data_IF_301328352766
#
_entry.id   IF_301328352766
#
_cell.length_a   1.000
_cell.length_b   1.000
_cell.length_c   1.000
_cell.angle_alpha   90.00
_cell.angle_beta   90.00
_cell.angle_gamma   90.00
#
_symmetry.space_group_name_H-M   'P 1'
#
loop_
_entity.id
_entity.type
_entity.pdbx_description
1 polymer ?
#
# COMPACT_ATOMS: atom_id res chain seq x y z
N UNK A 1 -18.16 -28.15 23.46
CA UNK A 1 -18.63 -27.66 22.35
C UNK A 1 -19.06 -26.85 21.90
N UNK A 2 -19.24 -25.74 22.37
CA UNK A 2 -19.27 -23.93 22.11
C UNK A 2 -17.92 -23.23 21.66
N UNK A 3 -16.87 -23.61 21.81
CA UNK A 3 -15.99 -23.30 21.28
C UNK A 3 -15.26 -23.98 20.21
N UNK A 4 -14.94 -25.30 19.81
CA UNK A 4 -15.07 -25.44 18.80
C UNK A 4 -15.94 -25.00 17.42
N UNK A 5 -17.42 -24.88 17.97
CA UNK A 5 -17.77 -24.06 16.74
C UNK A 5 -17.72 -22.71 16.78
N UNK A 6 -17.70 -21.74 17.75
CA UNK A 6 -17.02 -20.59 17.02
C UNK A 6 -15.50 -20.42 16.48
N UNK A 7 -14.62 -21.48 16.64
CA UNK A 7 -13.24 -21.59 15.59
C UNK A 7 -13.58 -22.02 14.09
N UNK A 8 -14.08 -23.24 13.89
CA UNK A 8 -14.87 -23.35 12.72
C UNK A 8 -15.48 -22.14 11.67
N UNK A 9 -15.97 -21.40 12.46
CA UNK A 9 -17.32 -20.34 11.79
C UNK A 9 -15.94 -19.35 11.85
N UNK A 10 -14.96 -19.25 12.85
CA UNK A 10 -14.08 -17.87 12.63
C UNK A 10 -13.15 -18.74 11.02
N UNK A 11 -12.54 -19.77 11.28
CA UNK A 11 -12.17 -20.00 10.14
C UNK A 11 -12.98 -20.14 8.69
N UNK A 12 -14.04 -20.15 8.67
CA UNK A 12 -14.84 -20.50 7.62
C UNK A 12 -15.08 -18.76 6.82
N UNK A 13 -15.31 -17.89 7.75
CA UNK A 13 -15.37 -16.57 7.52
C UNK A 13 -14.17 -15.84 7.17
N UNK A 14 -12.85 -16.54 7.66
CA UNK A 14 -11.43 -16.02 7.05
C UNK A 14 -11.21 -16.70 5.60
N UNK A 15 -11.51 -17.54 5.26
CA UNK A 15 -11.11 -18.37 4.20
C UNK A 15 -12.24 -17.87 3.34
N UNK A 16 -13.65 -17.17 3.29
CA UNK A 16 -14.51 -16.65 2.34
C UNK A 16 -13.84 -15.51 2.12
N UNK A 17 -13.54 -14.79 2.89
CA UNK A 17 -13.03 -13.27 2.99
C UNK A 17 -11.82 -13.19 2.38
N UNK A 18 -10.60 -14.41 2.39
CA UNK A 18 -9.75 -14.85 1.39
C UNK A 18 -9.75 -15.01 0.30
N UNK A 19 -10.73 -15.87 -0.06
CA UNK A 19 -11.43 -16.35 -1.53
C UNK A 19 -11.68 -15.34 -2.12
N UNK A 20 -12.73 -14.10 -1.41
CA UNK A 20 -13.19 -13.22 -1.91
C UNK A 20 -12.10 -12.02 -2.75
N UNK A 21 -10.86 -11.76 -1.49
CA UNK A 21 -9.61 -11.34 -2.11
C UNK A 21 -9.09 -11.14 -2.73
N UNK A 22 -9.19 -12.64 -3.27
CA UNK A 22 -8.26 -13.72 -4.88
C UNK A 22 -9.21 -13.35 -5.49
N UNK A 23 -10.03 -12.94 -6.02
CA UNK A 23 -11.51 -12.82 -6.98
C UNK A 23 -10.89 -11.53 -7.70
N UNK A 24 -10.72 -11.64 -8.91
CA UNK A 24 -10.92 -10.69 -10.23
C UNK A 24 -11.74 -9.39 -9.90
N UNK A 25 -12.96 -9.72 -8.98
CA UNK A 25 -13.81 -8.74 -8.95
C UNK A 25 -13.15 -8.21 -7.66
N UNK A 26 -12.70 -8.25 -6.87
CA UNK A 26 -11.99 -7.53 -5.44
C UNK A 26 -10.56 -6.95 -6.59
N UNK A 27 -9.65 -7.39 -7.44
CA UNK A 27 -8.77 -6.89 -8.51
C UNK A 27 -9.25 -5.59 -8.92
N UNK A 28 -10.17 -5.70 -9.42
CA UNK A 28 -11.07 -4.28 -9.74
C UNK A 28 -11.68 -3.30 -9.24
N UNK A 29 -12.33 -4.23 -8.32
CA UNK A 29 -12.68 -2.58 -6.99
C UNK A 29 -11.55 -1.93 -6.32
N UNK A 30 -9.88 -2.73 -6.27
CA UNK A 30 -8.98 -1.55 -5.90
C UNK A 30 -8.04 -1.40 -7.25
N UNK A 31 -8.41 -1.71 -7.99
CA UNK A 31 -7.61 -1.30 -8.87
C UNK A 31 -7.69 0.51 -9.64
N UNK A 32 -7.09 1.02 -10.42
CA UNK A 32 -7.56 2.50 -10.91
C UNK A 32 -8.22 2.03 -11.96
N UNK A 33 -8.33 1.25 -12.62
CA UNK A 33 -9.03 1.15 -14.07
C UNK A 33 -10.56 1.11 -13.56
N UNK A 34 -11.20 0.37 -11.84
CA UNK A 34 -12.54 0.20 -11.89
C UNK A 34 -12.88 0.77 -10.38
N UNK A 35 -11.86 1.41 -9.85
CA UNK A 35 -12.50 2.31 -8.19
C UNK A 35 -12.65 3.75 -8.55
N UNK A 36 -12.65 3.82 -9.83
CA UNK A 36 -12.21 5.11 -10.33
C UNK A 36 -12.59 6.52 -9.71
N UNK A 37 -14.08 6.74 -9.00
CA UNK A 37 -14.53 8.12 -8.86
C UNK A 37 -14.71 7.99 -7.29
N UNK A 38 -14.70 7.24 -6.70
CA UNK A 38 -15.17 7.42 -4.86
C UNK A 38 -13.46 7.63 -3.95
N UNK A 39 -12.62 6.82 -3.93
CA UNK A 39 -11.56 6.55 -3.38
C UNK A 39 -10.65 7.60 -4.05
N UNK A 40 -10.61 8.05 -5.39
CA UNK A 40 -10.16 9.21 -5.88
C UNK A 40 -10.65 10.27 -5.17
N UNK A 41 -11.67 10.54 -5.11
CA UNK A 41 -12.28 11.97 -4.52
C UNK A 41 -11.77 12.08 -3.01
N UNK A 42 -11.29 10.65 -1.79
CA UNK A 42 -11.18 11.22 -0.96
C UNK A 42 -10.08 11.14 -0.75
N UNK A 43 -8.79 10.46 -1.37
CA UNK A 43 -7.39 10.33 -1.75
C UNK A 43 -7.07 12.03 -1.73
N UNK A 44 -7.66 12.40 -2.87
CA UNK A 44 -7.45 13.92 -3.23
C UNK A 44 -7.50 15.38 -2.09
N UNK A 45 -9.09 14.98 -1.43
CA UNK A 45 -9.91 15.69 -0.75
C UNK A 45 -9.32 15.46 1.05
N UNK A 46 -9.81 14.37 1.37
CA UNK A 46 -9.49 14.31 3.09
C UNK A 46 -8.16 13.69 2.78
N UNK A 47 -7.76 12.90 2.16
CA UNK A 47 -6.22 12.10 2.94
C UNK A 47 -5.55 12.55 2.46
N UNK A 48 -5.66 13.36 1.22
CA UNK A 48 -4.19 14.77 0.84
C UNK A 48 -4.15 15.29 2.07
N UNK A 49 -5.22 16.06 2.41
CA UNK A 49 -5.39 17.13 3.57
C UNK A 49 -4.29 16.75 4.89
N UNK A 50 -4.35 15.46 5.19
CA UNK A 50 -4.40 14.65 6.52
C UNK A 50 -2.81 14.65 5.95
N UNK A 51 -2.27 13.73 4.92
CA UNK A 51 -1.23 13.37 4.73
C UNK A 51 -0.48 14.77 4.38
N UNK A 52 -0.63 15.78 3.83
CA UNK A 52 0.09 17.45 4.03
C UNK A 52 0.44 17.81 5.19
N UNK A 53 -0.74 17.96 5.88
CA UNK A 53 -0.68 18.48 7.63
C UNK A 53 0.38 17.99 8.23
N UNK A 54 0.62 16.15 8.39
CA UNK A 54 1.51 15.11 8.97
C UNK A 54 2.86 15.80 8.55
N UNK A 55 3.10 15.45 7.20
CA UNK A 55 4.40 16.04 6.68
C UNK A 55 4.94 17.59 6.71
N UNK A 56 4.04 18.51 6.35
CA UNK A 56 4.48 19.90 7.05
C UNK A 56 4.66 20.25 8.17
N UNK A 57 3.47 19.56 9.29
CA UNK A 57 4.09 20.23 10.21
C UNK A 57 4.38 18.87 11.74
N UNK A 58 4.23 17.78 11.39
CA UNK A 58 5.26 16.80 12.41
C UNK A 58 6.29 16.46 12.22
N UNK A 59 6.60 16.31 10.86
CA UNK A 59 8.22 15.78 10.75
C UNK A 59 9.53 17.28 10.13
N UNK A 60 9.93 17.13 10.85
CA UNK A 60 11.40 18.49 10.84
C UNK A 60 11.71 19.03 9.10
N UNK A 61 12.10 19.81 9.03
CA UNK A 61 12.30 20.40 7.65
C UNK A 61 13.20 19.67 7.13
N UNK A 62 14.43 19.64 8.17
CA UNK A 62 15.76 18.46 7.89
C UNK A 62 15.80 17.33 7.49
N UNK A 63 14.57 16.59 8.15
CA UNK A 63 14.16 15.09 7.58
C UNK A 63 13.64 15.10 6.70
N UNK A 64 12.50 15.69 5.96
CA UNK A 64 12.00 16.40 4.57
C UNK A 64 12.96 16.61 3.42
N UNK A 65 14.08 16.94 3.75
CA UNK A 65 15.00 17.48 2.84
C UNK A 65 16.00 16.35 2.52
N UNK A 66 15.95 15.34 3.48
CA UNK A 66 17.24 14.27 3.29
C UNK A 66 15.94 12.85 2.55
N UNK A 67 14.65 13.21 2.23
CA UNK A 67 13.56 12.37 1.71
C UNK A 67 13.17 11.54 3.07
N UNK A 68 11.53 11.09 2.79
CA UNK A 68 10.85 10.74 3.39
C UNK A 68 10.75 9.00 3.17
N UNK A 69 10.68 8.50 4.37
CA UNK A 69 10.14 6.62 3.58
C UNK A 69 9.21 6.75 4.47
N UNK A 70 8.40 5.90 3.25
CA UNK A 70 6.56 5.20 3.53
C UNK A 70 6.40 3.84 3.74
N UNK A 71 5.70 3.97 4.33
CA UNK A 71 5.17 2.36 4.13
C UNK A 71 3.88 1.98 4.77
N UNK A 72 2.97 1.20 3.94
CA UNK A 72 1.76 0.95 3.73
C UNK A 72 1.05 -0.33 4.16
N UNK A 73 0.57 -0.50 5.30
CA UNK A 73 0.13 -2.00 5.17
C UNK A 73 -1.65 -2.00 4.95
N UNK A 74 -1.69 -3.79 3.75
CA UNK A 74 -2.66 -3.93 3.30
C UNK A 74 -2.53 -2.38 1.73
N UNK A 75 -2.13 -2.59 1.31
CA UNK A 75 -1.67 -1.41 0.20
C UNK A 75 -3.10 -1.77 -0.78
N UNK A 76 -3.76 -2.96 -1.35
CA UNK A 76 -4.17 -3.16 -1.89
C UNK A 76 -3.42 -3.61 -3.86
N UNK A 77 -4.62 -2.92 -4.62
CA UNK A 77 -3.54 -2.88 -5.69
C UNK A 77 -2.65 -0.98 -5.90
N UNK A 78 -2.32 -0.53 -4.57
CA UNK A 78 -1.23 0.42 -4.13
C UNK A 78 -1.78 1.62 -4.83
N UNK A 79 -3.41 2.34 -4.90
CA UNK A 79 -3.75 3.62 -5.13
C UNK A 79 -2.86 4.60 -4.20
N UNK A 80 -3.63 4.36 -2.70
CA UNK A 80 -3.21 5.54 -1.86
C UNK A 80 -1.52 5.23 -1.49
N UNK A 81 -0.48 4.47 -1.65
CA UNK A 81 0.85 4.68 -1.59
C UNK A 81 1.11 6.00 -3.28
N UNK A 82 0.87 5.30 -4.12
CA UNK A 82 0.95 6.15 -5.32
C UNK A 82 0.67 7.15 -5.71
N UNK A 83 -0.64 7.61 -4.67
CA UNK A 83 -1.28 8.50 -4.92
C UNK A 83 -0.33 9.89 -4.15
N UNK A 84 0.04 9.26 -2.76
CA UNK A 84 0.81 10.33 -1.76
C UNK A 84 2.90 10.38 -2.51
N UNK A 85 3.08 9.58 -2.89
CA UNK A 85 3.67 9.94 -3.61
C UNK A 85 4.29 10.36 -4.77
N UNK A 86 3.03 10.40 -5.69
CA UNK A 86 2.92 11.70 -6.57
C UNK A 86 2.59 12.86 -6.42
N UNK A 87 2.14 13.34 -5.35
CA UNK A 87 1.49 14.35 -4.40
C UNK A 87 2.49 14.86 -3.59
N UNK A 88 3.53 14.33 -2.74
CA UNK A 88 4.82 14.90 -2.34
C UNK A 88 5.56 14.88 -3.80
N UNK A 89 5.79 14.53 -4.45
CA UNK A 89 6.52 15.08 -5.84
C UNK A 89 6.28 16.25 -6.47
N UNK A 90 5.11 16.74 -6.78
CA UNK A 90 4.31 17.61 -7.24
C UNK A 90 4.67 18.65 -6.06
N UNK A 91 4.74 18.49 -4.76
CA UNK A 91 5.06 19.64 -3.76
C UNK A 91 6.55 19.73 -3.47
N UNK A 92 7.20 18.99 -4.23
CA UNK A 92 8.69 19.15 -3.70
C UNK A 92 9.27 18.64 -2.56
N UNK A 93 8.38 17.46 -2.02
CA UNK A 93 9.03 16.74 -0.99
C UNK A 93 9.48 15.55 -1.60
N UNK A 94 10.74 15.48 -0.92
CA UNK A 94 11.56 14.49 -1.51
C UNK A 94 11.15 12.48 -0.75
N UNK A 95 10.55 11.80 -1.53
CA UNK A 95 10.76 10.44 -0.90
C UNK A 95 11.86 9.49 -1.35
N UNK A 96 12.33 8.83 -0.02
CA UNK A 96 13.67 8.66 -0.26
C UNK A 96 13.35 6.82 -0.98
N UNK A 97 12.52 6.55 -0.13
CA UNK A 97 11.77 5.47 -0.63
C UNK A 97 10.42 4.68 -0.25
N UNK A 98 9.42 4.16 -0.86
CA UNK A 98 8.15 3.76 -0.07
C UNK A 98 7.67 2.11 -0.43
N UNK A 99 7.10 1.87 0.50
CA UNK A 99 6.86 0.27 0.66
C UNK A 99 5.20 -0.11 0.60
N UNK A 100 4.68 -0.69 -0.46
CA UNK A 100 3.30 -1.13 -0.09
C UNK A 100 3.95 -2.82 0.02
N UNK A 101 2.48 -2.69 1.31
CA UNK A 101 2.88 -4.58 1.69
C UNK A 101 0.52 -4.99 1.68
N UNK A 102 1.25 -6.32 1.45
CA UNK A 102 -0.61 -7.10 1.00
C UNK A 102 0.32 -8.23 1.03
N UNK A 103 -1.09 -9.39 1.64
CA UNK A 103 -0.98 -10.56 1.21
C UNK A 103 -1.82 -11.31 0.28
N UNK A 104 -2.11 -10.32 -0.47
CA UNK A 104 -2.53 -11.00 -1.67
C UNK A 104 -2.02 -11.05 -2.91
N UNK A 105 -1.29 -12.26 -3.41
CA UNK A 105 -0.31 -12.03 -4.36
C UNK A 105 -0.95 -11.07 -5.46
N UNK A 106 -2.07 -11.49 -5.88
CA UNK A 106 -2.84 -10.77 -7.17
C UNK A 106 -3.14 -9.32 -7.35
N UNK A 107 -3.46 -8.83 -5.76
CA UNK A 107 -3.23 -7.20 -5.64
C UNK A 107 -1.78 -6.98 -5.83
N UNK A 108 -0.30 -7.41 -4.95
CA UNK A 108 0.46 -6.82 -5.23
C UNK A 108 0.90 -6.97 -6.77
N UNK A 109 0.47 -8.31 -7.82
CA UNK A 109 0.71 -7.94 -9.22
C UNK A 109 0.10 -6.86 -10.37
N UNK A 110 -1.24 -6.19 -9.59
CA UNK A 110 -1.59 -5.22 -9.80
C UNK A 110 -0.76 -4.00 -9.67
N UNK A 111 -0.82 -3.81 -8.25
CA UNK A 111 0.30 -2.79 -7.89
C UNK A 111 1.65 -2.53 -8.83
N UNK A 112 2.52 -3.54 -8.23
CA UNK A 112 3.77 -3.42 -9.11
C UNK A 112 3.14 -3.26 -10.91
N UNK A 113 2.16 -3.57 -11.71
CA UNK A 113 1.99 -3.18 -12.91
C UNK A 113 0.97 -1.52 -12.68
N UNK A 114 0.50 -0.69 -11.64
CA UNK A 114 0.05 0.46 -11.24
C UNK A 114 1.21 1.27 -11.53
N UNK A 115 2.63 0.94 -10.57
CA UNK A 115 3.85 2.26 -10.40
C UNK A 115 3.81 1.92 -11.88
N UNK A 116 4.27 1.22 -12.62
CA UNK A 116 4.68 1.48 -14.38
C UNK A 116 4.05 2.40 -14.93
N UNK A 117 2.87 2.27 -15.21
CA UNK A 117 1.78 3.32 -15.58
C UNK A 117 1.30 4.61 -15.38
N UNK A 118 1.65 4.77 -13.55
CA UNK A 118 1.26 5.88 -12.96
C UNK A 118 2.62 6.76 -12.65
N UNK A 119 3.78 6.26 -12.27
CA UNK A 119 4.80 7.22 -11.76
C UNK A 119 5.43 7.38 -13.02
N UNK A 120 6.36 8.07 -13.40
CA UNK A 120 7.63 8.88 -13.81
C UNK A 120 8.40 7.52 -13.61
N UNK A 121 9.43 6.75 -14.16
CA UNK A 121 10.38 6.20 -14.31
C UNK A 121 11.61 6.03 -12.72
N UNK A 122 11.94 7.44 -13.26
CA UNK A 122 12.89 8.06 -11.66
C UNK A 122 11.88 7.43 -10.30
N UNK A 123 11.02 8.11 -10.18
CA UNK A 123 9.77 7.74 -9.05
C UNK A 123 9.51 6.74 -8.68
N UNK A 124 9.28 5.57 -9.53
CA UNK A 124 8.71 4.09 -9.87
C UNK A 124 9.80 3.07 -9.52
N UNK A 125 11.17 3.36 -9.44
CA UNK A 125 12.71 3.22 -9.21
C UNK A 125 12.37 3.08 -7.43
N UNK A 126 11.75 4.16 -6.76
CA UNK A 126 11.54 4.29 -5.18
C UNK A 126 10.48 3.47 -4.86
N UNK A 127 9.24 2.69 -5.59
CA UNK A 127 8.70 2.36 -5.00
C UNK A 127 8.81 0.39 -5.32
N UNK A 128 8.18 -0.42 -4.06
CA UNK A 128 8.21 -1.37 -4.08
C UNK A 128 6.98 -2.04 -3.88
N UNK A 129 6.36 -2.73 -4.03
CA UNK A 129 5.31 -3.94 -3.41
C UNK A 129 5.65 -4.94 -3.17
N UNK A 130 5.77 -5.40 -2.29
CA UNK A 130 5.95 -6.63 -0.83
C UNK A 130 4.80 -7.95 -0.80
N UNK A 131 5.18 -9.14 -1.39
CA UNK A 131 4.39 -9.91 -0.76
C UNK A 131 4.31 -10.24 0.81
N UNK A 132 3.91 -9.71 1.90
CA UNK A 132 4.51 -10.18 3.07
C UNK A 132 2.87 -9.91 4.07
N UNK A 133 2.68 -10.83 4.89
CA UNK A 133 1.60 -11.22 5.89
C UNK A 133 2.18 -10.15 6.98
N UNK A 134 1.25 -9.63 8.01
CA UNK A 134 1.19 -8.81 9.04
C UNK A 134 2.05 -9.66 10.21
N UNK A 135 2.18 -10.76 10.12
CA UNK A 135 2.86 -11.95 11.24
C UNK A 135 4.33 -12.10 11.04
N UNK A 136 4.34 -12.03 10.02
CA UNK A 136 6.19 -11.98 9.64
C UNK A 136 6.48 -10.87 8.78
N UNK A 137 5.85 -10.01 9.00
CA UNK A 137 6.23 -8.60 8.37
C UNK A 137 7.71 -8.16 7.62
N UNK A 138 8.39 -8.39 8.76
CA UNK A 138 10.06 -7.70 8.62
C UNK A 138 11.03 -8.66 7.90
N UNK A 139 9.98 -10.15 7.97
CA UNK A 139 10.76 -11.42 7.30
C UNK A 139 10.49 -11.42 5.89
N UNK A 140 8.99 -11.10 5.50
CA UNK A 140 8.75 -11.07 4.07
C UNK A 140 8.96 -9.98 3.31
N UNK A 141 9.16 -8.98 3.61
CA UNK A 141 9.53 -7.36 3.25
C UNK A 141 11.23 -7.82 3.14
N UNK A 142 12.21 -8.22 3.89
CA UNK A 142 13.60 -8.43 3.56
C UNK A 142 13.51 -9.74 2.76
N UNK A 143 12.68 -10.85 2.36
CA UNK A 143 13.01 -11.40 1.69
C UNK A 143 12.29 -10.94 -0.04
N UNK A 144 11.44 -9.98 0.20
CA UNK A 144 11.39 -9.63 -1.01
C UNK A 144 11.74 -8.39 -1.48
N UNK A 145 12.61 -7.70 -0.90
CA UNK A 145 13.48 -6.71 -0.72
C UNK A 145 15.24 -6.82 -1.13
N UNK A 146 15.61 -8.03 -0.24
CA UNK A 146 16.67 -8.22 -0.31
C UNK A 146 17.56 -7.29 0.97
N UNK A 147 16.80 -6.60 1.34
CA UNK A 147 17.20 -5.40 2.76
C UNK A 147 17.04 -6.23 3.99
N UNK A 148 18.30 -6.56 4.64
CA UNK A 148 17.81 -7.20 5.79
C UNK A 148 17.44 -6.00 6.82
N UNK A 149 16.85 -7.02 7.60
CA UNK A 149 16.02 -5.92 9.24
C UNK A 149 16.97 -6.20 9.95
N UNK A 150 17.36 -4.95 10.34
CA UNK A 150 17.85 -4.67 11.26
C UNK A 150 16.83 -4.66 12.99
#
# INVERSE_FOLDING_TARGET
>A
MAEAVHLETSSKLMNDFLEEYRSEESVRKYSNDTAGNGISYLLNHEYAKIYLDILENCIPKSRRQKGIRLWEFGCGAGMNLLHLVSMMERRGIAVDCAYGTDFSETLIEAARHEVRQYLPPELSKKVSFCLAKNENLVEDVTRETGIPGE
#
